data_IF_586804569394
#
_entry.id   IF_586804569394
#
_cell.length_a   1.000
_cell.length_b   1.000
_cell.length_c   1.000
_cell.angle_alpha   90.00
_cell.angle_beta   90.00
_cell.angle_gamma   90.00
#
_symmetry.space_group_name_H-M   'P 1'
#
loop_
_entity.id
_entity.type
_entity.pdbx_description
1 polymer ?
#
# COMPACT_ATOMS: atom_id res chain seq x y z
N UNK A 1 -2.79 11.74 4.95
CA UNK A 1 -2.74 10.71 6.02
C UNK A 1 -1.78 9.32 5.83
N UNK A 2 -0.79 9.13 5.61
CA UNK A 2 -0.37 8.04 5.54
C UNK A 2 -0.71 6.39 6.42
N UNK A 3 -0.94 5.35 5.97
CA UNK A 3 -1.39 4.14 6.13
C UNK A 3 -0.84 3.00 5.68
N UNK A 4 -0.79 2.32 6.61
CA UNK A 4 -0.01 0.57 5.85
C UNK A 4 -1.24 -0.12 5.53
N UNK A 5 -1.53 -0.59 4.21
CA UNK A 5 -2.80 -1.75 3.57
C UNK A 5 -1.72 -2.57 2.88
N UNK A 6 -2.28 -3.75 3.70
CA UNK A 6 -2.13 -5.04 2.33
C UNK A 6 -2.20 -5.07 1.20
N UNK A 7 -2.35 -5.93 0.23
CA UNK A 7 -2.64 -6.37 -0.96
C UNK A 7 -2.48 -7.78 -1.17
N UNK A 8 -3.06 -8.87 -1.47
CA UNK A 8 -3.17 -9.93 -2.00
C UNK A 8 -3.04 -10.45 -3.55
N UNK A 9 -1.81 -10.45 -4.11
CA UNK A 9 -1.08 -11.05 -5.47
C UNK A 9 -0.80 -12.16 -5.43
N UNK A 10 -1.01 -13.12 -6.45
CA UNK A 10 -1.32 -14.53 -6.79
C UNK A 10 -0.60 -15.55 -5.29
N UNK A 11 -1.60 -15.34 -4.66
CA UNK A 11 -1.84 -15.49 -3.35
C UNK A 11 -0.37 -15.21 -2.22
N UNK A 12 0.35 -14.27 -2.25
CA UNK A 12 1.20 -13.41 -1.85
C UNK A 12 0.72 -12.48 -0.86
N UNK A 13 0.75 -12.28 0.49
CA UNK A 13 0.43 -10.66 1.08
C UNK A 13 1.22 -9.45 0.87
N UNK A 14 1.43 -8.55 0.23
CA UNK A 14 2.16 -7.93 0.07
C UNK A 14 1.75 -6.32 1.30
N UNK A 15 2.75 -5.82 1.67
CA UNK A 15 2.54 -4.39 2.12
C UNK A 15 2.96 -3.19 1.58
N UNK A 16 2.02 -1.98 1.77
CA UNK A 16 2.69 -0.81 1.38
C UNK A 16 2.20 0.53 2.45
N UNK A 17 2.85 1.20 2.40
CA UNK A 17 2.82 2.54 2.78
C UNK A 17 2.19 3.34 1.42
N UNK A 18 0.16 3.91 1.60
CA UNK A 18 -0.73 4.31 0.68
C UNK A 18 -0.72 5.70 1.54
N UNK A 19 -1.19 6.45 0.85
CA UNK A 19 -1.26 7.98 1.53
C UNK A 19 -3.23 8.23 0.48
N UNK A 20 -3.84 8.57 1.26
CA UNK A 20 -5.07 9.08 0.53
C UNK A 20 -4.49 10.41 -0.45
N UNK A 21 -5.11 10.56 -1.90
CA UNK A 21 -4.41 12.02 -2.46
C UNK A 21 -5.75 12.38 -3.18
N UNK A 22 -5.95 13.52 -3.67
CA UNK A 22 -7.21 13.74 -4.45
C UNK A 22 -6.51 13.54 -6.36
N UNK A 23 -6.82 12.81 -7.03
CA UNK A 23 -6.15 12.76 -8.24
C UNK A 23 -7.54 13.00 -9.28
N UNK A 24 -7.35 14.80 -9.93
CA UNK A 24 -8.71 14.93 -10.68
C UNK A 24 -9.85 14.71 -9.88
N UNK A 25 -9.97 15.85 -8.73
CA UNK A 25 -10.79 16.11 -7.60
C UNK A 25 -11.32 14.83 -6.51
N UNK A 26 -11.28 13.47 -7.27
CA UNK A 26 -11.42 11.95 -6.63
C UNK A 26 -10.37 11.31 -5.69
N UNK A 27 -10.76 11.38 -4.33
CA UNK A 27 -9.47 10.59 -3.71
C UNK A 27 -9.21 9.05 -4.23
N UNK A 28 -8.09 9.12 -4.25
CA UNK A 28 -7.51 7.88 -4.78
C UNK A 28 -6.36 7.40 -3.67
N UNK A 29 -6.38 6.26 -3.86
CA UNK A 29 -4.94 5.38 -2.80
C UNK A 29 -4.15 5.91 -3.62
N UNK A 30 -2.87 6.38 -3.06
CA UNK A 30 -1.44 6.20 -3.91
C UNK A 30 -0.27 5.60 -2.95
N UNK A 31 0.31 4.58 -3.48
CA UNK A 31 1.29 3.88 -2.96
C UNK A 31 2.55 5.19 -2.73
N UNK A 32 3.06 5.40 -1.06
CA UNK A 32 4.32 5.67 -1.21
C UNK A 32 5.75 4.85 -1.18
N UNK A 33 5.39 3.80 -0.40
CA UNK A 33 6.31 2.85 0.17
C UNK A 33 5.95 1.48 -0.36
N UNK A 34 6.78 0.70 -1.16
CA UNK A 34 6.40 -1.24 -1.23
C UNK A 34 7.22 -1.63 0.07
N UNK A 35 6.58 -2.29 1.33
CA UNK A 35 7.46 -3.03 2.11
C UNK A 35 7.83 -4.49 1.98
N UNK A 36 7.14 -4.90 1.12
CA UNK A 36 8.19 -6.50 0.46
C UNK A 36 6.63 -7.26 1.09
N UNK A 37 6.88 -8.91 1.85
CA UNK A 37 5.90 -10.01 2.49
C UNK A 37 6.25 -9.37 3.89
N UNK A 38 5.44 -9.79 5.10
CA UNK A 38 5.68 -9.78 6.13
C UNK A 38 6.86 -10.44 6.68
N UNK A 39 6.98 -11.94 5.74
CA UNK A 39 8.06 -12.78 5.97
C UNK A 39 9.60 -12.12 5.20
N UNK A 40 9.78 -11.04 4.62
CA UNK A 40 10.92 -10.47 4.63
C UNK A 40 11.28 -9.00 5.30
N UNK A 41 10.64 -9.07 6.49
CA UNK A 41 10.67 -7.98 7.38
C UNK A 41 11.19 -8.59 8.88
N UNK A 42 12.26 -9.96 8.69
CA UNK A 42 12.71 -10.66 9.92
C UNK A 42 13.53 -11.08 9.66
#
# INVERSE_FOLDING_TARGET
MATIQSKTTKGYKYWYIVESRRVNGKPRPIVLAYLGKADDLL
#
